data_IF_548548567275
#
_entry.id   IF_548548567275
#
_cell.length_a   1.000
_cell.length_b   1.000
_cell.length_c   1.000
_cell.angle_alpha   90.00
_cell.angle_beta   90.00
_cell.angle_gamma   90.00
#
_symmetry.space_group_name_H-M   'P 1'
#
loop_
_entity.id
_entity.type
_entity.pdbx_description
1 polymer ?
#
# COMPACT_ATOMS: atom_id res chain seq x y z
N UNK A 1 12.03 -14.87 12.04
CA UNK A 1 11.63 -14.52 10.26
C UNK A 1 12.90 -13.51 10.54
N UNK A 2 14.11 -13.30 9.72
CA UNK A 2 14.95 -11.96 9.56
C UNK A 2 14.65 -11.34 8.26
N UNK A 3 14.51 -10.13 8.46
CA UNK A 3 14.58 -8.99 7.23
C UNK A 3 15.35 -8.27 7.18
N UNK A 4 16.41 -8.14 6.11
CA UNK A 4 17.44 -7.57 5.69
C UNK A 4 17.32 -6.75 4.92
N UNK A 5 18.45 -5.67 4.34
CA UNK A 5 18.42 -4.42 3.29
C UNK A 5 20.15 -4.57 3.42
N UNK A 6 20.54 -4.94 1.88
CA UNK A 6 21.99 -4.73 1.51
C UNK A 6 22.41 -3.95 0.32
N UNK A 7 23.20 -3.60 0.18
CA UNK A 7 23.62 -2.74 -1.04
C UNK A 7 24.85 -3.31 -1.31
N UNK A 8 24.64 -3.99 -2.76
CA UNK A 8 26.04 -4.79 -3.89
C UNK A 8 26.16 -4.20 -4.77
N UNK A 9 27.19 -3.24 -5.07
CA UNK A 9 27.91 -3.08 -6.37
C UNK A 9 26.46 -2.39 -6.75
N UNK A 10 25.63 -1.95 -7.71
CA UNK A 10 24.87 -1.44 -8.35
C UNK A 10 23.26 -1.55 -7.89
N UNK A 11 23.31 -2.30 -6.82
CA UNK A 11 21.66 -2.83 -6.52
C UNK A 11 21.48 -2.80 -4.72
N UNK A 12 20.43 -2.59 -4.42
CA UNK A 12 20.02 -2.86 -3.09
C UNK A 12 18.71 -4.14 -3.02
N UNK A 13 18.99 -4.94 -2.28
CA UNK A 13 18.75 -6.26 -1.73
C UNK A 13 18.05 -6.29 -0.60
N UNK A 14 16.51 -6.39 -0.35
CA UNK A 14 15.66 -6.74 0.39
C UNK A 14 15.58 -8.46 0.39
N UNK A 15 16.08 -8.84 1.62
CA UNK A 15 15.51 -10.10 1.67
C UNK A 15 14.84 -10.76 2.73
N UNK A 16 14.16 -11.62 2.84
CA UNK A 16 13.54 -12.50 4.18
C UNK A 16 13.67 -13.93 4.19
N UNK A 17 13.97 -14.21 5.44
CA UNK A 17 15.20 -15.33 5.35
C UNK A 17 14.21 -16.17 6.87
N UNK A 18 14.15 -17.58 7.05
CA UNK A 18 13.65 -17.92 8.26
C UNK A 18 12.29 -18.09 8.09
N UNK A 19 11.51 -18.33 7.06
CA UNK A 19 9.89 -18.08 7.37
C UNK A 19 9.43 -19.38 7.45
N UNK A 20 8.60 -19.32 8.40
CA UNK A 20 8.43 -21.12 9.05
C UNK A 20 6.98 -21.48 9.03
N UNK A 21 6.17 -20.43 8.24
CA UNK A 21 4.63 -20.78 8.25
C UNK A 21 4.51 -20.65 6.33
N UNK A 22 3.68 -21.31 6.20
CA UNK A 22 3.33 -20.97 4.48
C UNK A 22 2.58 -19.81 4.32
N UNK A 23 1.65 -19.72 5.39
CA UNK A 23 0.69 -18.17 5.22
C UNK A 23 1.61 -17.05 5.18
N UNK A 24 2.58 -17.06 6.05
CA UNK A 24 3.80 -16.14 5.66
C UNK A 24 4.21 -16.13 4.46
N UNK A 25 4.84 -17.21 4.11
CA UNK A 25 5.62 -17.37 2.28
C UNK A 25 4.53 -16.68 1.25
N UNK A 26 3.03 -17.16 1.74
CA UNK A 26 1.80 -16.00 0.35
C UNK A 26 2.30 -15.01 0.83
N UNK A 27 2.73 -14.39 2.19
CA UNK A 27 2.25 -12.50 2.31
C UNK A 27 3.61 -11.85 2.11
N UNK A 28 4.82 -12.77 1.96
CA UNK A 28 5.96 -12.27 1.21
C UNK A 28 5.93 -12.24 0.01
N UNK A 29 5.30 -13.28 -0.67
CA UNK A 29 5.19 -13.36 -2.39
C UNK A 29 4.40 -12.64 -2.99
N UNK A 30 3.34 -11.59 -2.10
CA UNK A 30 2.21 -10.78 -2.38
C UNK A 30 2.87 -9.84 -2.64
N UNK A 31 4.18 -9.28 -1.45
CA UNK A 31 4.70 -8.64 -1.66
C UNK A 31 5.78 -8.12 -2.58
N UNK A 32 5.63 -9.17 -3.92
CA UNK A 32 6.29 -9.60 -4.77
C UNK A 32 7.77 -9.72 -4.64
N UNK A 33 8.52 -10.40 -3.63
CA UNK A 33 9.47 -11.04 -3.02
C UNK A 33 8.84 -12.44 -4.01
N UNK A 34 10.61 -12.64 -4.09
CA UNK A 34 10.83 -13.94 -5.62
C UNK A 34 12.04 -15.24 -4.00
N UNK A 35 11.22 -16.17 -4.26
CA UNK A 35 12.34 -17.19 -3.51
C UNK A 35 13.29 -17.55 -4.30
N UNK A 36 14.79 -17.40 -3.71
CA UNK A 36 16.17 -17.99 -4.41
C UNK A 36 16.77 -18.13 -3.48
N UNK A 37 17.25 -19.38 -3.30
CA UNK A 37 18.46 -20.38 -2.16
C UNK A 37 17.96 -20.29 -1.24
N UNK A 38 16.46 -20.87 -0.52
CA UNK A 38 15.73 -20.97 0.29
C UNK A 38 15.70 -19.40 1.11
N UNK A 39 15.62 -18.07 0.59
CA UNK A 39 15.17 -17.25 1.05
C UNK A 39 14.23 -15.97 0.02
N UNK A 40 13.69 -15.28 0.77
CA UNK A 40 12.66 -14.83 -0.61
C UNK A 40 13.52 -13.37 -0.81
N UNK A 41 13.65 -12.42 -2.31
CA UNK A 41 14.64 -11.36 -2.38
C UNK A 41 13.92 -10.45 -3.14
N UNK A 42 13.94 -9.31 -3.51
CA UNK A 42 13.48 -8.11 -4.05
C UNK A 42 14.66 -7.31 -3.99
N UNK A 43 15.24 -7.06 -5.32
CA UNK A 43 16.28 -6.06 -5.66
C UNK A 43 15.38 -4.73 -6.26
N UNK A 44 16.14 -3.81 -6.38
CA UNK A 44 16.25 -2.46 -7.19
C UNK A 44 17.46 -2.13 -7.24
N UNK A 45 17.47 -0.99 -8.11
CA UNK A 45 18.96 -0.03 -8.75
C UNK A 45 19.09 0.69 -6.87
N UNK A 46 20.80 1.00 -6.90
CA UNK A 46 20.89 1.88 -6.20
C UNK A 46 20.90 3.23 -6.30
N UNK A 47 20.59 3.53 -7.33
CA UNK A 47 20.66 4.92 -8.39
C UNK A 47 19.02 5.40 -7.21
N UNK A 48 18.49 4.83 -6.92
CA UNK A 48 17.27 5.80 -5.93
C UNK A 48 17.37 6.01 -5.05
N UNK A 49 16.98 7.72 -4.47
CA UNK A 49 17.50 8.56 -3.93
C UNK A 49 16.92 8.21 -2.70
N UNK A 50 16.22 6.93 -2.35
CA UNK A 50 15.44 6.72 -1.09
C UNK A 50 16.57 5.07 -0.48
N UNK A 51 17.89 4.81 -1.05
CA UNK A 51 18.04 4.03 -0.89
C UNK A 51 18.73 4.00 0.56
N UNK A 52 19.11 4.56 0.88
CA UNK A 52 20.01 4.30 2.22
C UNK A 52 18.52 4.72 3.50
N UNK A 53 17.54 5.12 2.99
CA UNK A 53 15.66 5.12 3.75
C UNK A 53 15.71 3.65 3.54
N UNK A 54 15.58 3.15 2.73
CA UNK A 54 15.21 1.50 2.31
C UNK A 54 16.37 0.80 3.22
N UNK A 55 17.55 0.82 3.41
CA UNK A 55 18.36 0.25 4.35
C UNK A 55 18.17 0.30 5.89
N UNK A 56 17.84 1.44 6.59
CA UNK A 56 16.96 1.80 7.83
C UNK A 56 16.29 1.11 7.80
N UNK A 57 15.45 1.62 6.98
CA UNK A 57 13.86 1.28 7.08
C UNK A 57 12.94 -0.14 7.20
N UNK A 58 13.86 -0.91 6.26
CA UNK A 58 13.06 -2.09 5.98
C UNK A 58 13.70 -3.48 7.24
N UNK A 59 14.66 -3.46 7.52
CA UNK A 59 15.06 -4.16 8.96
C UNK A 59 14.25 -3.93 9.88
N UNK A 60 14.26 -2.56 10.26
CA UNK A 60 13.16 -2.65 11.40
C UNK A 60 11.85 -2.55 11.66
N UNK A 61 10.81 -2.74 10.55
CA UNK A 61 9.72 -2.68 10.04
C UNK A 61 8.96 -3.97 9.27
N UNK A 62 9.85 -4.62 8.55
CA UNK A 62 9.44 -5.28 7.73
C UNK A 62 8.97 -6.79 8.27
N UNK A 63 8.88 -7.14 9.66
CA UNK A 63 8.76 -8.12 10.24
C UNK A 63 7.38 -7.85 10.94
N UNK A 64 7.51 -6.56 11.08
CA UNK A 64 6.13 -6.32 11.67
C UNK A 64 4.80 -6.43 10.79
N UNK A 65 5.39 -5.92 9.37
CA UNK A 65 4.70 -5.57 8.70
C UNK A 65 4.07 -6.97 7.80
N UNK A 66 5.04 -8.22 7.87
CA UNK A 66 4.52 -9.22 7.32
C UNK A 66 4.29 -10.24 8.00
N UNK A 67 4.16 -9.86 9.50
CA UNK A 67 3.41 -10.94 10.68
C UNK A 67 2.37 -10.52 10.80
N UNK A 68 1.58 -8.96 10.70
CA UNK A 68 0.88 -7.98 11.22
C UNK A 68 0.36 -8.18 12.14
N UNK A 69 1.73 -8.73 13.11
CA UNK A 69 1.82 -8.95 14.67
C UNK A 69 1.82 -7.48 15.16
N UNK A 70 0.58 -6.92 16.05
CA UNK A 70 0.52 -5.42 16.86
C UNK A 70 0.37 -4.28 15.20
N UNK A 71 -0.52 -4.68 14.57
CA UNK A 71 -0.54 -4.17 13.18
C UNK A 71 -1.77 -3.21 13.36
N UNK A 72 -1.96 -2.10 12.99
CA UNK A 72 -3.14 -1.24 13.25
C UNK A 72 -3.14 -0.51 11.98
N UNK A 73 -4.50 -1.00 10.93
CA UNK A 73 -4.76 0.04 9.71
C UNK A 73 -5.50 1.00 10.23
N UNK A 74 -6.12 1.68 10.90
CA UNK A 74 -6.71 2.31 11.81
C UNK A 74 -6.01 3.48 11.74
N UNK A 75 -4.83 2.96 12.88
CA UNK A 75 -3.80 3.90 13.07
C UNK A 75 -3.19 4.70 12.31
N UNK A 76 -2.97 3.46 10.96
CA UNK A 76 -1.92 3.73 9.78
C UNK A 76 -2.50 4.68 8.82
N UNK A 77 -3.97 4.51 8.70
CA UNK A 77 -4.84 5.51 7.82
C UNK A 77 -4.67 6.82 8.18
N UNK A 78 -5.06 6.73 9.77
CA UNK A 78 -5.07 8.08 10.46
C UNK A 78 -3.63 9.03 10.56
N UNK A 79 -2.86 8.09 10.58
CA UNK A 79 -1.42 8.75 10.15
C UNK A 79 -0.98 9.44 9.11
N UNK A 80 -1.32 8.65 7.98
CA UNK A 80 -1.18 8.80 6.61
C UNK A 80 -2.35 10.08 6.10
N UNK A 81 -3.41 9.96 6.41
CA UNK A 81 -4.02 10.91 6.14
C UNK A 81 -3.90 12.73 7.31
N UNK A 82 -3.67 12.56 7.86
CA UNK A 82 -3.18 14.10 9.06
C UNK A 82 -1.80 14.59 8.56
N UNK A 83 -0.42 13.78 7.96
CA UNK A 83 0.58 14.17 6.84
C UNK A 83 -0.18 14.46 5.66
N UNK A 84 -0.71 13.74 5.06
CA UNK A 84 -1.04 14.57 3.91
C UNK A 84 -2.43 15.56 3.80
N UNK A 85 -3.13 15.90 4.72
CA UNK A 85 -3.46 16.80 5.21
C UNK A 85 -2.48 18.11 5.41
N UNK A 86 -1.89 18.07 6.37
CA UNK A 86 -0.75 19.33 6.27
C UNK A 86 0.27 19.33 5.59
N UNK A 87 0.35 18.20 4.18
CA UNK A 87 1.50 18.75 3.40
C UNK A 87 0.08 18.95 1.95
N UNK A 88 -0.72 19.38 2.23
CA UNK A 88 -1.93 19.60 1.37
C UNK A 88 -1.54 18.35 -0.29
N UNK A 89 -1.21 17.05 0.58
CA UNK A 89 -1.39 16.04 -0.47
C UNK A 89 -2.78 15.70 -0.72
N UNK A 90 -3.21 14.99 -1.98
CA UNK A 90 -4.51 15.11 -2.41
C UNK A 90 -4.37 13.23 -2.86
N UNK A 91 -5.23 12.59 -2.17
CA UNK A 91 -5.25 11.24 -2.48
C UNK A 91 -6.71 10.58 -2.21
N UNK A 92 -6.75 9.68 -3.28
CA UNK A 92 -7.85 8.52 -2.65
C UNK A 92 -7.66 7.09 -2.28
N UNK A 93 -8.80 6.97 -1.71
CA UNK A 93 -8.50 5.33 -1.11
C UNK A 93 -9.01 4.33 -1.85
N UNK A 94 -8.70 3.43 -2.16
CA UNK A 94 -8.82 1.96 -3.22
C UNK A 94 -8.74 0.85 -2.29
N UNK A 95 -8.69 -0.30 -2.78
CA UNK A 95 -8.94 -1.96 -2.52
C UNK A 95 -9.65 -2.06 -1.20
N UNK A 96 -9.40 -2.99 -0.29
CA UNK A 96 -10.47 -3.79 0.84
C UNK A 96 -9.90 -2.32 1.80
N UNK A 97 -9.44 -1.43 2.43
CA UNK A 97 -9.85 -0.70 2.67
C UNK A 97 -10.96 0.46 2.57
N UNK A 98 -11.18 0.62 1.62
CA UNK A 98 -12.48 1.21 1.20
C UNK A 98 -13.63 0.71 1.47
N UNK A 99 -13.92 -0.69 1.88
CA UNK A 99 -14.78 -1.39 2.09
C UNK A 99 -14.59 -1.22 3.80
N UNK A 100 -13.49 -1.17 4.39
CA UNK A 100 -13.45 -1.31 6.03
C UNK A 100 -13.95 0.01 6.23
N UNK A 101 -13.13 1.32 5.69
CA UNK A 101 -13.97 2.57 6.20
C UNK A 101 -15.22 2.95 5.65
N UNK A 102 -16.24 2.33 4.86
CA UNK A 102 -17.59 2.46 4.75
C UNK A 102 -18.46 1.27 5.86
N UNK A 103 -17.42 0.44 6.50
CA UNK A 103 -17.98 -0.23 7.80
C UNK A 103 -18.48 -1.63 7.28
N UNK A 104 -17.90 -1.77 6.12
CA UNK A 104 -18.33 -3.51 5.74
C UNK A 104 -17.45 -4.08 6.68
N UNK A 105 -17.66 -5.60 7.05
CA UNK A 105 -16.84 -6.63 7.99
C UNK A 105 -15.93 -6.99 7.39
N UNK A 106 -14.83 -6.18 7.08
CA UNK A 106 -13.18 -6.85 6.62
C UNK A 106 -12.35 -5.97 7.22
N UNK A 107 -11.07 -6.81 7.65
CA UNK A 107 -10.02 -6.35 8.19
C UNK A 107 -8.72 -6.23 6.84
N UNK A 108 -8.52 -4.59 6.75
CA UNK A 108 -7.58 -5.03 5.38
C UNK A 108 -5.78 -5.72 6.07
N UNK A 109 -5.25 -5.91 4.81
CA UNK A 109 -3.82 -6.22 5.10
C UNK A 109 -3.12 -5.30 4.76
N UNK A 110 -3.65 -4.44 3.77
CA UNK A 110 -2.41 -3.38 3.46
C UNK A 110 -3.87 -2.28 2.97
N UNK A 111 -3.26 -1.16 3.02
CA UNK A 111 -3.59 -0.44 2.35
C UNK A 111 -2.95 0.21 1.37
N UNK A 112 -4.37 0.25 -0.27
CA UNK A 112 -4.45 0.70 -1.43
C UNK A 112 -4.49 2.23 -1.39
N UNK A 113 -3.55 2.87 -1.89
CA UNK A 113 -3.88 4.84 -1.83
C UNK A 113 -3.80 4.94 -3.35
N UNK A 114 -3.96 5.72 -4.21
CA UNK A 114 -3.92 6.70 -5.25
C UNK A 114 -3.46 7.99 -4.76
N UNK A 115 -2.30 8.59 -5.39
CA UNK A 115 -1.56 9.86 -5.42
C UNK A 115 -1.85 10.39 -7.02
N UNK A 116 -2.06 11.77 -7.22
CA UNK A 116 -2.19 12.35 -8.32
C UNK A 116 -0.82 12.72 -8.68
N UNK A 117 -0.21 11.89 -9.83
CA UNK A 117 1.30 12.26 -10.41
C UNK A 117 1.90 13.34 -10.23
N UNK A 118 1.30 14.08 -10.02
CA UNK A 118 1.93 15.57 -9.89
C UNK A 118 2.55 15.43 -7.90
N UNK A 119 2.07 14.76 -7.14
CA UNK A 119 2.52 14.80 -5.61
C UNK A 119 2.54 13.89 -5.56
N UNK A 120 3.05 12.40 -6.37
CA UNK A 120 3.69 11.41 -6.19
C UNK A 120 5.31 11.35 -5.39
N UNK A 121 5.77 12.01 -5.23
CA UNK A 121 6.94 12.41 -4.71
C UNK A 121 7.17 12.99 -3.90
N UNK A 122 5.97 13.79 -3.55
CA UNK A 122 6.02 14.90 -2.46
C UNK A 122 5.66 13.75 -1.25
N UNK A 123 4.66 12.91 -1.59
CA UNK A 123 4.50 11.48 -0.27
C UNK A 123 5.79 11.41 -0.06
N UNK A 124 6.56 10.71 -0.94
CA UNK A 124 7.78 10.13 -0.59
C UNK A 124 8.62 11.41 0.23
N UNK A 125 9.03 12.18 0.02
CA UNK A 125 9.57 13.72 0.88
C UNK A 125 8.59 13.51 2.38
N UNK A 126 7.75 13.53 2.57
CA UNK A 126 6.98 13.82 3.28
C UNK A 126 6.41 12.37 4.92
N UNK A 127 7.11 11.28 3.96
CA UNK A 127 7.28 10.05 4.59
C UNK A 127 8.72 9.31 4.93
N UNK A 128 9.48 10.24 4.76
CA UNK A 128 11.25 9.64 4.58
C UNK A 128 11.23 7.96 6.08
N UNK A 129 10.69 8.07 7.16
CA UNK A 129 10.82 7.05 8.14
C UNK A 129 10.34 5.96 7.60
N UNK A 130 9.35 6.06 6.44
CA UNK A 130 8.36 4.92 6.69
C UNK A 130 8.24 4.14 5.70
N UNK A 131 9.73 4.87 4.14
CA UNK A 131 9.96 4.37 2.97
C UNK A 131 10.48 2.83 3.27
N UNK A 132 9.58 1.81 2.55
CA UNK A 132 10.19 0.12 2.76
C UNK A 132 10.69 0.15 1.00
N UNK A 133 10.18 0.51 -0.31
CA UNK A 133 10.58 0.45 -1.26
C UNK A 133 10.59 1.77 -2.15
N UNK A 134 11.50 1.43 -3.09
CA UNK A 134 11.62 3.14 -4.28
C UNK A 134 10.42 3.31 -4.58
N UNK A 135 10.27 4.96 -4.98
CA UNK A 135 8.85 5.27 -5.55
C UNK A 135 9.84 5.31 -6.74
N UNK A 136 9.11 4.33 -7.90
CA UNK A 136 9.37 3.84 -9.16
C UNK A 136 8.56 4.83 -9.86
N UNK A 137 9.32 5.43 -11.24
CA UNK A 137 8.41 5.21 -12.26
C UNK A 137 8.63 3.93 -13.33
N UNK A 138 7.56 3.54 -13.30
CA UNK A 138 7.34 2.00 -14.06
C UNK A 138 7.10 1.98 -15.74
N UNK A 139 6.87 3.59 -15.78
CA UNK A 139 6.58 4.20 -17.60
C UNK A 139 5.37 2.57 -17.90
N UNK A 140 5.12 1.79 -18.94
CA UNK A 140 4.25 1.26 -19.21
C UNK A 140 4.36 -0.20 -18.62
N UNK A 141 5.49 -0.45 -18.07
CA UNK A 141 6.17 -2.02 -17.31
C UNK A 141 5.22 -2.91 -17.01
N UNK A 142 4.01 -1.91 -15.98
CA UNK A 142 3.46 -2.37 -14.63
C UNK A 142 1.81 -1.59 -14.74
N UNK A 143 0.95 -2.31 -14.62
CA UNK A 143 -0.47 -1.76 -14.62
C UNK A 143 -0.91 -0.68 -13.90
N UNK A 144 -0.39 0.40 -12.87
CA UNK A 144 0.19 1.21 -12.71
C UNK A 144 1.78 2.25 -13.22
N UNK A 145 1.57 3.30 -13.32
CA UNK A 145 2.82 4.03 -14.10
C UNK A 145 3.89 4.08 -12.59
N UNK A 146 3.70 4.81 -11.89
CA UNK A 146 3.91 5.31 -10.84
C UNK A 146 3.68 3.98 -8.91
N UNK A 147 4.63 3.51 -8.73
CA UNK A 147 5.03 2.88 -7.47
C UNK A 147 5.85 3.02 -6.59
N UNK A 148 4.98 3.18 -4.98
CA UNK A 148 5.85 3.25 -4.05
C UNK A 148 5.62 2.21 -2.44
N UNK A 149 5.88 2.22 -1.75
CA UNK A 149 5.77 1.49 -0.92
C UNK A 149 6.22 2.16 0.59
N UNK A 150 5.29 1.92 1.48
CA UNK A 150 5.84 2.07 2.80
C UNK A 150 5.24 1.29 3.84
N UNK A 151 5.60 1.52 5.19
CA UNK A 151 5.49 0.79 6.67
C UNK A 151 4.71 1.32 7.30
N UNK A 152 3.35 1.48 8.25
CA UNK A 152 3.27 2.96 9.09
C UNK A 152 2.91 1.65 10.20
N UNK A 153 2.54 1.86 11.06
CA UNK A 153 1.91 1.11 12.52
C UNK A 153 1.96 -0.53 12.12
N UNK A 154 2.92 -0.95 11.22
CA UNK A 154 2.64 -2.59 10.79
C UNK A 154 2.18 -2.34 9.46
N UNK A 155 1.38 -1.46 8.96
CA UNK A 155 0.57 -1.82 7.54
C UNK A 155 1.39 -1.27 6.42
N UNK A 156 1.64 -2.52 5.61
CA UNK A 156 1.88 -2.36 4.45
C UNK A 156 1.01 -0.64 3.71
N UNK A 157 1.28 0.41 2.94
CA UNK A 157 0.45 1.23 2.11
C UNK A 157 1.08 1.01 0.84
N UNK A 158 0.30 0.73 -0.13
CA UNK A 158 1.13 0.97 -1.91
C UNK A 158 0.21 1.85 -1.93
N UNK A 159 1.51 2.69 -2.79
CA UNK A 159 1.42 3.97 -3.62
C UNK A 159 1.24 3.76 -4.77
N UNK A 160 -0.13 4.25 -5.85
CA UNK A 160 -0.12 4.03 -6.61
C UNK A 160 -0.53 5.53 -7.33
N UNK A 161 0.33 5.48 -8.99
CA UNK A 161 -0.10 7.34 -9.41
C UNK A 161 0.11 6.77 -11.18
N UNK A 162 -1.53 7.06 -11.53
CA UNK A 162 -1.09 7.29 -13.05
C UNK A 162 -2.25 8.85 -13.70
N UNK A 163 -3.28 9.19 -12.47
CA UNK A 163 -4.07 10.01 -12.85
C UNK A 163 -3.19 11.36 -12.51
N UNK A 164 -3.62 12.29 -13.31
CA UNK A 164 -4.12 13.89 -12.87
C UNK A 164 -4.79 14.05 -12.06
N UNK A 165 -4.20 14.92 -11.36
CA UNK A 165 -5.54 15.43 -10.29
C UNK A 165 -6.91 16.07 -10.60
N UNK A 166 -7.90 15.56 -10.46
CA UNK A 166 -9.01 16.04 -10.03
C UNK A 166 -10.05 15.47 -8.86
N UNK A 167 -9.68 15.71 -7.71
CA UNK A 167 -11.04 15.39 -6.79
C UNK A 167 -12.27 15.75 -7.11
N UNK A 168 -12.26 17.18 -7.84
CA UNK A 168 -13.23 18.24 -7.93
C UNK A 168 -14.03 17.05 -9.07
N UNK A 169 -13.92 16.09 -9.43
CA UNK A 169 -15.09 15.80 -10.68
C UNK A 169 -15.58 14.81 -10.43
N UNK A 170 -16.38 14.99 -9.19
CA UNK A 170 -17.66 13.92 -8.61
C UNK A 170 -17.14 12.35 -8.99
N UNK A 171 -15.85 11.72 -9.42
CA UNK A 171 -15.95 10.53 -9.33
C UNK A 171 -15.67 9.29 -8.18
N UNK A 172 -15.59 10.34 -6.96
CA UNK A 172 -15.01 9.64 -5.89
C UNK A 172 -16.31 9.51 -5.13
N UNK A 173 -16.32 8.81 -3.82
CA UNK A 173 -17.00 8.74 -3.09
C UNK A 173 -16.18 9.51 -1.94
N UNK A 174 -17.26 9.98 -0.82
CA UNK A 174 -16.51 11.17 0.10
C UNK A 174 -17.41 10.77 1.66
N UNK A 175 -16.20 10.47 2.37
CA UNK A 175 -17.14 10.00 3.76
C UNK A 175 -16.42 10.84 4.64
N UNK A 176 -17.01 11.25 5.99
CA UNK A 176 -16.28 11.40 7.23
C UNK A 176 -15.70 10.51 7.79
N UNK A 177 -15.00 9.84 7.76
CA UNK A 177 -14.20 8.73 8.63
C UNK A 177 -13.13 9.63 10.00
N UNK A 178 -13.84 9.10 11.36
CA UNK A 178 -12.78 9.59 12.51
C UNK A 178 -12.91 10.72 12.22
N UNK A 179 -13.80 11.62 11.78
CA UNK A 179 -13.51 13.35 11.90
C UNK A 179 -12.39 13.96 10.68
N UNK A 180 -11.70 12.72 9.78
CA UNK A 180 -11.20 13.03 8.62
C UNK A 180 -11.91 12.76 7.53
N UNK A 181 -12.16 14.21 6.36
CA UNK A 181 -12.35 13.54 5.17
C UNK A 181 -11.61 12.81 3.95
N UNK A 182 -12.42 10.76 4.02
CA UNK A 182 -11.38 10.73 2.59
C UNK A 182 -12.35 10.16 1.38
N UNK A 183 -12.07 10.68 0.60
CA UNK A 183 -11.96 10.02 -0.76
C UNK A 183 -11.96 8.92 -1.39
N UNK A 184 -12.81 7.97 -2.07
CA UNK A 184 -12.90 6.82 -1.90
C UNK A 184 -13.21 6.34 -3.67
N UNK A 185 -12.62 5.29 -4.17
CA UNK A 185 -13.31 4.71 -4.97
C UNK A 185 -14.68 4.38 -5.29
N UNK A 186 -15.44 4.77 -6.55
CA UNK A 186 -16.95 4.73 -6.04
C UNK A 186 -17.15 2.84 -5.75
N UNK A 187 -18.27 2.60 -4.78
CA UNK A 187 -18.48 1.24 -4.21
C UNK A 187 -18.72 0.73 -5.60
N UNK A 188 -19.32 0.94 -6.66
CA UNK A 188 -19.80 0.12 -7.85
C UNK A 188 -18.53 0.21 -8.79
N UNK A 189 -17.62 0.86 -8.96
CA UNK A 189 -16.65 0.01 -9.30
C UNK A 189 -15.70 -0.98 -8.60
N UNK A 190 -16.26 -0.72 -7.32
CA UNK A 190 -14.87 -2.01 -6.75
C UNK A 190 -15.75 -3.26 -7.01
N UNK A 191 -17.62 -2.92 -6.98
CA UNK A 191 -18.01 -4.38 -7.10
C UNK A 191 -17.89 -4.84 -8.70
N UNK A 192 -17.20 -4.04 -9.50
CA UNK A 192 -16.99 -4.50 -11.07
C UNK A 192 -15.47 -5.28 -10.86
N UNK A 193 -14.47 -4.25 -10.15
CA UNK A 193 -13.61 -5.38 -9.92
C UNK A 193 -13.39 -6.45 -8.91
N UNK A 194 -13.92 -6.43 -8.08
CA UNK A 194 -14.33 -8.05 -7.62
C UNK A 194 -14.80 -8.83 -8.09
N UNK A 195 -16.16 -8.68 -9.05
CA UNK A 195 -16.28 -9.42 -10.44
C UNK A 195 -15.78 -9.95 -11.07
N UNK A 196 -14.90 -9.39 -11.60
CA UNK A 196 -13.37 -9.48 -12.83
C UNK A 196 -12.28 -10.61 -12.27
N UNK A 197 -12.18 -9.80 -10.45
CA UNK A 197 -11.27 -11.04 -10.17
C UNK A 197 -12.27 -12.00 -9.70
N UNK A 198 -13.28 -12.60 -9.32
CA UNK A 198 -14.41 -13.73 -9.17
C UNK A 198 -13.92 -13.94 -8.01
N UNK A 199 -14.03 -12.86 -6.43
CA UNK A 199 -14.16 -13.15 -5.51
C UNK A 199 -15.35 -12.88 -5.12
N UNK A 200 -16.34 -13.93 -4.64
CA UNK A 200 -17.89 -14.23 -4.59
C UNK A 200 -18.14 -13.81 -3.43
N UNK A 201 -17.41 -13.83 -1.98
CA UNK A 201 -17.67 -13.25 -0.67
C UNK A 201 -17.72 -11.50 -0.90
N UNK A 202 -16.37 -11.28 -1.25
CA UNK A 202 -16.38 -9.79 -1.21
C UNK A 202 -17.57 -9.07 -2.32
N UNK A 203 -18.00 -9.57 -3.33
CA UNK A 203 -18.91 -9.44 -3.99
C UNK A 203 -20.57 -9.32 -3.68
N UNK A 204 -20.69 -10.41 -2.90
CA UNK A 204 -22.06 -10.42 -1.65
C UNK A 204 -21.97 -10.09 -0.95
N UNK A 205 -20.60 -9.21 -0.43
CA UNK A 205 -20.66 -8.16 0.56
C UNK A 205 -20.68 -6.86 0.38
N UNK A 206 -20.12 -6.53 -1.06
CA UNK A 206 -20.07 -4.84 -1.35
C UNK A 206 -21.64 -5.19 -1.85
N UNK A 207 -22.43 -5.85 -2.68
CA UNK A 207 -24.00 -5.98 -2.78
C UNK A 207 -24.76 -5.56 -1.66
N UNK A 208 -24.76 -6.54 -0.52
CA UNK A 208 -25.22 -6.38 0.86
C UNK A 208 -24.75 -4.64 1.39
N UNK A 209 -24.10 -4.32 1.27
CA UNK A 209 -24.37 -3.10 1.52
C UNK A 209 -24.62 -1.87 0.94
N UNK A 210 -24.24 -2.40 -0.71
CA UNK A 210 -24.92 -1.32 -1.36
C UNK A 210 -27.08 -1.12 -1.38
N UNK A 211 -27.17 -2.40 -0.57
CA UNK A 211 -28.42 -3.11 -0.99
C UNK A 211 -29.59 -1.77 0.40
N UNK A 212 -28.57 -2.00 1.38
CA UNK A 212 -28.58 -1.76 2.80
C UNK A 212 -29.06 0.26 2.60
N UNK A 213 -28.00 0.89 2.08
CA UNK A 213 -28.16 2.44 1.70
C UNK A 213 -29.43 2.85 0.92
#
# INVERSE_FOLDING_TARGET
MRCLANIEENQIILSVENIETEELKDTVCAAFFKETKGKYVKIFSKDYPEVELIKKNFPRMAEKMFTGKDADWRKALMSFAEVCKQKNIQWYLSGSCCEAVRGMPITPHDIDIHIFTEQFYDVRDAFPEYIMEPFQDLGNSWVVRYFGRLCIEGIQIDLAADEKANLDNHVYDNINWNGIQIFLEPVELRLEIEKTRNRKERIDMILDYINKQ
#
